data_IF_923783885263
#
_entry.id   IF_923783885263
#
_cell.length_a   1.000
_cell.length_b   1.000
_cell.length_c   1.000
_cell.angle_alpha   90.00
_cell.angle_beta   90.00
_cell.angle_gamma   90.00
#
_symmetry.space_group_name_H-M   'P 1'
#
loop_
_entity.id
_entity.type
_entity.pdbx_description
1 polymer ?
#
# COMPACT_ATOMS: atom_id res chain seq x y z
N UNK A 1 -14.69 -0.66 -14.44
CA UNK A 1 -13.00 -0.43 -14.86
C UNK A 1 -12.55 -1.99 -15.54
N UNK A 2 -12.09 -1.76 -16.19
CA UNK A 2 -11.05 -2.69 -17.03
C UNK A 2 -9.63 -3.30 -16.41
N UNK A 3 -9.03 -4.42 -16.08
CA UNK A 3 -8.31 -4.93 -15.61
C UNK A 3 -7.40 -4.88 -17.13
N UNK A 4 -6.10 -4.01 -16.63
CA UNK A 4 -5.23 -3.78 -17.86
C UNK A 4 -4.22 -5.24 -17.75
N UNK A 5 -4.35 -5.48 -19.04
CA UNK A 5 -2.58 -6.89 -19.05
C UNK A 5 -1.34 -5.74 -18.86
N UNK A 6 -0.99 -5.78 -17.86
CA UNK A 6 0.35 -5.05 -17.05
C UNK A 6 0.79 -5.51 -15.63
N UNK A 7 1.90 -5.40 -15.39
CA UNK A 7 2.70 -6.54 -14.55
C UNK A 7 2.08 -5.21 -12.71
N UNK A 8 2.01 -6.20 -11.99
CA UNK A 8 1.28 -5.74 -10.51
C UNK A 8 2.69 -5.86 -9.70
N UNK A 9 2.71 -4.67 -8.67
CA UNK A 9 3.22 -5.29 -7.74
C UNK A 9 2.83 -5.29 -6.23
N UNK A 10 3.45 -5.88 -5.92
CA UNK A 10 2.67 -6.78 -4.17
C UNK A 10 3.97 -6.48 -3.34
N UNK A 11 3.04 -5.50 -2.34
CA UNK A 11 4.27 -4.45 -1.16
C UNK A 11 3.19 -4.46 0.20
N UNK A 12 4.04 -4.66 1.30
CA UNK A 12 3.86 -3.74 2.79
C UNK A 12 4.15 -2.29 2.07
N UNK A 13 3.03 -1.81 3.36
CA UNK A 13 3.35 -0.17 3.51
C UNK A 13 4.44 -0.19 3.74
N UNK A 14 5.32 -1.05 4.84
CA UNK A 14 6.84 -0.53 4.88
C UNK A 14 8.16 -1.39 4.87
N UNK A 15 8.06 -2.14 3.62
CA UNK A 15 8.80 -2.68 3.02
C UNK A 15 9.53 -1.83 1.71
N UNK A 16 8.81 -0.74 1.22
CA UNK A 16 9.48 0.33 0.34
C UNK A 16 9.60 1.66 0.84
N UNK A 17 10.50 1.45 2.13
CA UNK A 17 10.64 2.68 2.93
C UNK A 17 9.60 2.63 4.63
N UNK A 18 9.05 3.46 5.04
CA UNK A 18 8.41 2.92 6.11
C UNK A 18 7.10 3.29 6.30
N UNK A 19 6.49 3.94 5.51
CA UNK A 19 5.01 4.17 5.57
C UNK A 19 4.77 4.60 3.92
N UNK A 20 3.33 4.97 3.56
CA UNK A 20 2.75 4.77 2.44
C UNK A 20 3.52 6.04 1.48
N UNK A 21 3.43 6.96 2.18
CA UNK A 21 3.93 7.99 2.04
C UNK A 21 5.67 7.86 0.80
N UNK A 22 6.19 7.00 1.66
CA UNK A 22 7.70 6.68 0.78
C UNK A 22 7.35 5.08 -0.07
N UNK A 23 6.32 4.57 -0.19
CA UNK A 23 5.86 3.53 -1.09
C UNK A 23 5.72 4.62 -2.30
N UNK A 24 4.74 5.61 -2.14
CA UNK A 24 4.15 6.34 -3.02
C UNK A 24 5.05 7.32 -4.08
N UNK A 25 6.52 7.44 -3.31
CA UNK A 25 7.80 7.91 -3.58
C UNK A 25 8.71 7.26 -4.39
N UNK A 26 8.59 5.80 -4.01
CA UNK A 26 9.64 5.02 -4.81
C UNK A 26 8.36 4.49 -5.74
N UNK A 27 7.09 4.32 -6.11
CA UNK A 27 6.18 4.63 -7.03
C UNK A 27 6.88 5.31 -8.03
N UNK A 28 6.56 6.47 -7.55
CA UNK A 28 6.83 8.07 -8.48
C UNK A 28 8.15 8.07 -9.27
N UNK A 29 9.06 7.73 -8.18
CA UNK A 29 10.54 8.31 -8.89
C UNK A 29 11.77 6.47 -9.15
N UNK A 30 11.13 5.43 -9.13
CA UNK A 30 11.85 4.43 -9.09
C UNK A 30 11.04 3.83 -10.12
N UNK A 31 9.83 3.64 -9.72
CA UNK A 31 8.83 2.13 -10.69
C UNK A 31 8.69 2.70 -12.05
N UNK A 32 7.86 4.17 -11.78
CA UNK A 32 7.30 4.85 -13.03
C UNK A 32 6.13 4.16 -13.52
N UNK A 33 5.91 3.77 -14.62
CA UNK A 33 5.07 3.37 -15.70
C UNK A 33 5.23 1.95 -15.74
N UNK A 34 5.96 1.26 -15.08
CA UNK A 34 6.17 -0.08 -15.31
C UNK A 34 5.03 -0.96 -15.03
N UNK A 35 4.80 -0.60 -13.66
CA UNK A 35 2.82 -1.59 -13.43
C UNK A 35 1.83 -0.78 -13.35
N UNK A 36 1.23 -2.14 -13.80
CA UNK A 36 -0.33 -1.21 -13.67
C UNK A 36 -1.46 -1.09 -12.73
N UNK A 37 -0.77 -1.76 -11.53
CA UNK A 37 -1.49 -1.75 -10.21
C UNK A 37 -0.83 -2.22 -8.99
N UNK A 38 -0.84 -1.51 -7.60
CA UNK A 38 -0.23 -2.17 -6.55
C UNK A 38 -1.53 -3.15 -5.50
N UNK A 39 -0.75 -4.59 -5.21
CA UNK A 39 -1.96 -4.80 -4.70
C UNK A 39 -0.91 -4.68 -2.94
N UNK A 40 -1.44 -3.74 -2.02
CA UNK A 40 -0.96 -3.15 -0.84
C UNK A 40 -1.93 -4.83 -0.29
N UNK A 41 -0.67 -4.98 1.07
CA UNK A 41 -0.97 -6.02 1.89
C UNK A 41 -1.11 -5.61 2.83
N UNK A 42 -2.00 -6.39 4.28
CA UNK A 42 -2.88 -5.23 5.19
C UNK A 42 -2.02 -4.24 5.62
N UNK A 43 -3.11 -3.32 5.72
CA UNK A 43 -2.33 -1.40 6.16
C UNK A 43 -3.50 -1.10 7.53
N UNK A 44 -4.73 -2.16 8.15
CA UNK A 44 -5.41 -2.19 9.24
C UNK A 44 -4.53 -2.44 10.22
N UNK A 45 -4.86 -1.42 11.65
CA UNK A 45 -4.52 -1.85 12.94
C UNK A 45 -4.81 -3.19 12.78
N UNK A 46 -3.79 -3.85 13.47
CA UNK A 46 -3.72 -5.65 13.60
C UNK A 46 -3.34 -5.98 15.41
N UNK A 47 -3.27 -7.26 15.39
CA UNK A 47 -3.29 -7.74 16.37
C UNK A 47 -1.90 -8.79 16.29
N UNK A 48 -1.69 -9.03 14.78
CA UNK A 48 -1.18 -10.46 14.76
C UNK A 48 -0.56 -10.54 13.30
N UNK A 49 -0.03 -11.51 12.97
CA UNK A 49 0.40 -11.85 11.40
C UNK A 49 0.48 -11.10 10.41
N UNK A 50 1.59 -10.23 10.61
CA UNK A 50 1.64 -9.15 9.62
C UNK A 50 0.82 -8.13 9.36
N UNK A 51 -0.73 -8.12 9.73
CA UNK A 51 -1.38 -7.57 9.56
C UNK A 51 -2.77 -8.20 8.91
N UNK A 52 -2.43 -9.84 9.04
CA UNK A 52 -3.65 -10.28 8.53
C UNK A 52 -4.42 -10.71 10.14
N UNK A 53 -4.58 -10.07 10.89
CA UNK A 53 -5.15 -10.38 12.15
C UNK A 53 -5.87 -8.61 12.19
N UNK A 54 -6.21 -8.37 11.68
CA UNK A 54 -7.18 -7.29 11.64
C UNK A 54 -8.19 -7.11 13.26
N UNK A 55 -7.83 -5.62 13.56
CA UNK A 55 -8.83 -5.05 14.30
C UNK A 55 -9.65 -4.23 14.84
N UNK A 56 -9.71 -3.15 13.06
CA UNK A 56 -10.48 -2.21 12.67
C UNK A 56 -10.03 -1.80 11.34
N UNK A 57 -11.36 -2.23 10.37
CA UNK A 57 -11.12 -2.28 9.12
C UNK A 57 -11.58 -0.51 8.81
N UNK A 58 -11.92 -0.23 9.63
CA UNK A 58 -12.49 1.56 9.28
C UNK A 58 -11.60 2.77 9.07
N UNK A 59 -10.06 2.14 9.55
CA UNK A 59 -8.91 3.06 9.73
C UNK A 59 -7.68 2.28 9.14
N UNK A 60 -6.87 3.08 8.36
CA UNK A 60 -5.65 2.75 7.99
C UNK A 60 -4.80 2.80 9.68
N UNK A 61 -3.43 1.83 9.97
CA UNK A 61 -2.91 2.18 10.83
C UNK A 61 -2.19 3.29 10.84
N UNK A 62 -2.30 4.09 12.12
CA UNK A 62 -1.25 5.22 12.24
C UNK A 62 0.12 5.35 11.83
N UNK A 63 0.51 3.56 11.86
CA UNK A 63 1.85 3.70 11.74
C UNK A 63 2.63 3.94 10.29
N UNK A 64 1.65 3.83 9.18
CA UNK A 64 1.48 3.92 7.67
C UNK A 64 1.25 5.34 6.85
N UNK A 65 0.07 5.63 7.93
CA UNK A 65 -0.64 6.76 7.46
C UNK A 65 -2.02 6.75 7.55
N UNK A 66 -2.75 7.62 6.25
CA UNK A 66 -4.42 7.25 6.44
C UNK A 66 -5.09 7.21 5.04
N UNK A 67 -6.01 7.26 5.53
CA UNK A 67 -6.92 7.23 4.09
C UNK A 67 -6.45 7.73 2.71
N UNK A 68 -6.14 9.08 3.16
CA UNK A 68 -5.40 10.01 2.05
C UNK A 68 -4.25 9.27 1.23
N UNK A 69 -3.65 9.00 2.25
CA UNK A 69 -2.20 8.27 1.78
C UNK A 69 -2.42 7.20 0.56
N UNK A 70 -3.18 6.09 1.28
CA UNK A 70 -3.73 4.90 0.45
C UNK A 70 -4.42 5.53 -1.02
N UNK A 71 -5.67 6.19 -1.18
CA UNK A 71 -6.00 6.66 -2.58
C UNK A 71 -4.67 7.40 -3.31
N UNK A 72 -4.10 8.16 -2.14
CA UNK A 72 -2.73 8.61 -3.37
C UNK A 72 -2.03 7.86 -3.83
N UNK A 73 -1.74 6.24 -3.56
CA UNK A 73 -1.13 5.26 -4.31
C UNK A 73 -1.55 5.40 -6.16
N UNK A 74 -2.85 5.30 -5.95
CA UNK A 74 -3.78 5.20 -7.31
C UNK A 74 -5.10 5.29 -7.32
#
# INVERSE_FOLDING_TARGET
MEIQNKAMLITYADSLGKNLKDVRKVLKEDIGDAIGGVHLLPFFPSTGDRGFAPSDYTRVDSAFGDWSDVEALG
#
